data_IF_774486258494
#
_entry.id   IF_774486258494
#
_cell.length_a   1.000
_cell.length_b   1.000
_cell.length_c   1.000
_cell.angle_alpha   90.00
_cell.angle_beta   90.00
_cell.angle_gamma   90.00
#
_symmetry.space_group_name_H-M   'P 1'
#
loop_
_entity.id
_entity.type
_entity.pdbx_description
1 polymer ?
#
# COMPACT_ATOMS: atom_id res chain seq x y z
N UNK A 1 26.09 27.60 -38.94
CA UNK A 1 25.48 26.24 -39.21
C UNK A 1 25.85 25.13 -37.93
N UNK A 2 26.23 25.69 -37.07
CA UNK A 2 26.80 24.53 -35.84
C UNK A 2 26.10 24.89 -34.30
N UNK A 3 25.72 25.66 -34.66
CA UNK A 3 24.76 25.89 -32.90
C UNK A 3 23.45 25.09 -32.46
N UNK A 4 22.85 25.10 -33.68
CA UNK A 4 21.11 24.33 -33.93
C UNK A 4 21.25 23.17 -33.70
N UNK A 5 22.31 22.30 -33.52
CA UNK A 5 22.67 20.89 -33.16
C UNK A 5 22.57 20.47 -31.93
N UNK A 6 23.64 21.73 -31.18
CA UNK A 6 23.04 21.13 -29.63
C UNK A 6 21.98 21.27 -28.92
N UNK A 7 21.05 22.14 -30.15
CA UNK A 7 19.87 22.73 -28.76
C UNK A 7 19.01 21.16 -29.00
N UNK A 8 18.79 20.22 -29.67
CA UNK A 8 18.01 18.95 -29.81
C UNK A 8 18.56 17.94 -29.15
N UNK A 9 20.06 17.39 -28.58
CA UNK A 9 20.36 16.44 -28.03
C UNK A 9 20.27 16.38 -27.04
N UNK A 10 19.63 17.88 -25.94
CA UNK A 10 20.05 17.94 -24.64
C UNK A 10 17.98 17.86 -24.19
N UNK A 11 17.42 18.62 -25.51
CA UNK A 11 16.04 17.64 -25.01
C UNK A 11 15.72 15.88 -25.19
N UNK A 12 16.36 15.42 -25.87
CA UNK A 12 15.85 14.20 -25.42
C UNK A 12 16.13 13.12 -23.89
N UNK A 13 17.27 13.88 -23.46
CA UNK A 13 17.69 13.41 -22.25
C UNK A 13 16.57 13.76 -20.78
N UNK A 14 15.53 14.47 -21.21
CA UNK A 14 14.33 14.55 -20.23
C UNK A 14 13.22 13.18 -20.24
N UNK A 15 13.34 12.21 -21.50
CA UNK A 15 12.45 11.65 -21.06
C UNK A 15 12.95 10.32 -20.77
N UNK A 16 14.11 9.78 -20.23
CA UNK A 16 14.77 8.67 -19.40
C UNK A 16 14.58 9.06 -17.80
N UNK A 17 13.46 8.46 -16.95
CA UNK A 17 13.17 8.18 -16.38
C UNK A 17 11.94 8.18 -15.40
N UNK A 18 10.77 7.72 -16.72
CA UNK A 18 9.09 7.48 -16.02
C UNK A 18 9.75 6.27 -15.21
N UNK A 19 10.24 6.06 -14.12
CA UNK A 19 10.80 4.65 -13.27
C UNK A 19 9.48 4.14 -12.87
N UNK A 20 8.62 3.15 -13.00
CA UNK A 20 7.05 2.87 -12.52
C UNK A 20 8.18 2.18 -11.05
N UNK A 21 7.18 2.63 -9.64
CA UNK A 21 7.95 1.67 -8.78
C UNK A 21 7.34 0.33 -9.09
N UNK A 22 8.71 -0.70 -9.04
CA UNK A 22 8.23 -2.32 -8.72
C UNK A 22 8.19 -2.67 -6.71
N UNK A 23 8.61 -1.75 -6.33
CA UNK A 23 8.39 -1.93 -5.19
C UNK A 23 7.93 -0.68 -4.02
N UNK A 24 7.01 -1.40 -2.96
CA UNK A 24 6.33 -0.21 -2.50
C UNK A 24 6.74 -0.70 -0.40
N UNK A 25 7.03 0.14 0.15
CA UNK A 25 6.86 -0.15 1.54
C UNK A 25 5.99 1.13 2.31
N UNK A 26 5.45 0.47 3.13
CA UNK A 26 4.20 1.57 3.89
C UNK A 26 4.29 1.00 5.81
N UNK A 27 5.04 1.94 6.45
CA UNK A 27 4.37 1.64 8.25
C UNK A 27 3.47 2.88 8.32
N UNK A 28 2.38 1.98 9.36
CA UNK A 28 1.40 2.71 10.36
C UNK A 28 1.49 2.73 11.77
N UNK A 29 1.23 3.15 12.71
CA UNK A 29 1.34 2.68 13.94
C UNK A 29 -0.15 3.50 13.97
N UNK A 30 -0.50 2.72 15.26
CA UNK A 30 -2.30 2.90 15.64
C UNK A 30 -1.83 4.54 16.49
N UNK A 31 -3.37 5.30 16.42
CA UNK A 31 -3.50 6.27 17.35
C UNK A 31 -2.66 6.02 19.14
N UNK A 32 -2.86 4.99 19.07
CA UNK A 32 -2.45 4.63 20.86
C UNK A 32 -0.75 3.80 20.78
N UNK A 33 0.03 3.78 19.33
CA UNK A 33 0.55 3.21 18.85
C UNK A 33 0.91 1.90 19.43
N UNK A 34 0.30 1.17 20.14
CA UNK A 34 0.09 -0.60 20.38
C UNK A 34 -0.16 -1.13 19.20
N UNK A 35 -0.53 -0.84 18.02
CA UNK A 35 -0.75 -1.50 16.80
C UNK A 35 0.16 -1.02 15.85
N UNK A 36 1.33 -1.73 15.29
CA UNK A 36 1.92 -1.49 14.03
C UNK A 36 1.92 -2.11 12.69
N UNK A 37 1.17 -1.69 11.90
CA UNK A 37 1.01 -2.14 10.31
C UNK A 37 2.11 -1.99 9.18
N UNK A 38 2.51 -3.09 8.57
CA UNK A 38 3.49 -2.89 7.66
C UNK A 38 3.47 -3.55 6.41
N UNK A 39 3.33 -2.44 5.16
CA UNK A 39 2.49 -3.10 4.25
C UNK A 39 4.26 -3.27 3.76
N UNK A 40 4.40 -4.40 2.70
CA UNK A 40 5.39 -4.61 2.18
C UNK A 40 4.50 -5.19 0.52
N UNK A 41 4.82 -4.41 -0.80
CA UNK A 41 4.19 -4.71 -1.91
C UNK A 41 4.99 -4.53 -2.93
N UNK A 42 5.37 -5.44 -3.92
CA UNK A 42 6.12 -5.61 -5.05
C UNK A 42 5.25 -6.15 -6.49
N UNK A 43 5.87 -5.85 -7.40
CA UNK A 43 5.35 -6.20 -8.49
C UNK A 43 6.54 -6.21 -9.34
N UNK A 44 6.12 -7.50 -10.61
CA UNK A 44 7.50 -7.31 -11.53
C UNK A 44 7.37 -6.29 -12.95
N UNK A 45 6.23 -6.26 -13.41
CA UNK A 45 5.54 -5.04 -14.28
C UNK A 45 4.94 -4.07 -13.84
N UNK A 46 4.87 -3.32 -14.77
CA UNK A 46 3.51 -1.64 -13.96
C UNK A 46 1.95 -2.44 -14.56
N UNK A 47 2.48 -3.71 -15.51
CA UNK A 47 0.60 -3.72 -15.78
C UNK A 47 0.37 -4.99 -14.42
N UNK A 48 1.49 -6.06 -13.89
CA UNK A 48 1.24 -6.58 -12.97
C UNK A 48 0.59 -6.37 -11.32
N UNK A 49 -0.51 -7.31 -11.35
CA UNK A 49 -0.70 -6.54 -9.48
C UNK A 49 0.13 -6.56 -8.78
N UNK A 50 0.19 -5.88 -7.55
CA UNK A 50 1.15 -5.72 -6.92
C UNK A 50 0.80 -7.27 -6.01
N UNK A 51 1.86 -7.81 -5.61
CA UNK A 51 1.73 -8.58 -4.48
C UNK A 51 1.86 -8.21 -3.02
N UNK A 52 1.27 -8.11 -2.22
CA UNK A 52 0.96 -7.21 -0.84
C UNK A 52 1.39 -8.12 0.06
N UNK A 53 1.98 -7.89 1.23
CA UNK A 53 2.30 -8.76 2.34
C UNK A 53 2.09 -7.53 3.38
N UNK A 54 0.88 -7.76 3.93
CA UNK A 54 0.50 -7.25 5.58
C UNK A 54 0.44 -7.79 6.85
N UNK A 55 1.93 -7.04 6.95
CA UNK A 55 2.50 -7.74 8.69
C UNK A 55 1.85 -7.01 9.64
N UNK A 56 1.50 -7.34 10.84
CA UNK A 56 0.47 -6.88 11.68
C UNK A 56 1.56 -7.32 13.22
N UNK A 57 1.22 -6.37 14.00
CA UNK A 57 2.35 -6.55 15.28
C UNK A 57 1.54 -5.51 16.50
N UNK A 58 0.61 -6.51 16.92
CA UNK A 58 -0.51 -5.88 18.16
C UNK A 58 0.14 -5.98 19.48
N UNK A 59 0.62 -5.58 20.71
CA UNK A 59 0.62 -5.71 22.05
C UNK A 59 1.52 -6.81 22.18
N UNK A 60 1.15 -7.75 22.79
CA UNK A 60 1.88 -8.96 22.74
C UNK A 60 2.01 -10.28 21.79
N UNK A 61 0.90 -9.76 21.28
CA UNK A 61 0.60 -11.21 19.93
C UNK A 61 2.31 -11.62 19.33
N UNK A 62 2.09 -12.54 19.04
CA UNK A 62 2.76 -13.01 17.54
C UNK A 62 2.57 -11.63 16.48
N UNK A 63 3.22 -11.67 15.56
CA UNK A 63 3.34 -11.31 14.17
C UNK A 63 2.50 -12.09 13.29
N UNK A 64 1.24 -11.06 13.11
CA UNK A 64 0.49 -12.26 11.96
C UNK A 64 0.88 -11.16 10.56
N UNK A 65 0.87 -12.19 9.54
CA UNK A 65 0.88 -11.74 8.11
C UNK A 65 -0.50 -11.87 7.26
N UNK A 66 -1.05 -11.35 6.25
CA UNK A 66 -1.52 -11.56 5.55
C UNK A 66 -1.38 -11.28 4.05
N UNK A 67 -0.56 -12.25 2.79
CA UNK A 67 -0.51 -11.71 1.51
C UNK A 67 -1.74 -11.79 0.60
N UNK A 68 -1.84 -10.59 0.21
CA UNK A 68 -2.88 -10.74 -1.59
C UNK A 68 -2.31 -9.43 -2.69
N UNK A 69 -3.59 -10.45 -3.41
CA UNK A 69 -3.14 -9.49 -5.10
C UNK A 69 -3.77 -8.09 -5.00
N UNK A 70 -3.68 -6.94 -5.04
CA UNK A 70 -3.93 -5.63 -5.70
C UNK A 70 -3.61 -5.26 -6.36
N UNK A 71 -4.85 -4.85 -7.69
CA UNK A 71 -4.58 -4.53 -9.15
C UNK A 71 -4.63 -2.42 -8.64
N UNK A 72 -3.79 -1.97 -7.78
CA UNK A 72 -3.34 -0.53 -8.41
C UNK A 72 -2.41 0.14 -8.84
N UNK A 73 -2.54 1.24 -9.65
CA UNK A 73 -1.75 1.73 -9.96
C UNK A 73 -0.28 2.31 -9.59
N UNK A 74 -0.30 2.54 -8.11
CA UNK A 74 0.77 2.54 -7.06
C UNK A 74 0.13 2.11 -6.13
N UNK A 75 1.32 1.90 -4.96
CA UNK A 75 0.60 1.73 -3.40
C UNK A 75 1.84 2.64 -2.52
N UNK A 76 0.98 3.69 -2.29
CA UNK A 76 0.93 5.03 -1.34
C UNK A 76 -0.25 5.33 -1.07
N UNK A 77 0.00 6.68 -0.09
CA UNK A 77 -1.19 7.21 0.52
C UNK A 77 -2.15 7.80 0.19
N UNK A 78 -2.55 7.86 -1.38
CA UNK A 78 -3.50 8.30 -2.19
C UNK A 78 -4.75 6.46 -2.58
N UNK A 79 -3.83 5.28 -2.54
CA UNK A 79 -4.21 4.24 -2.85
C UNK A 79 -4.54 3.18 -1.70
N UNK A 80 -3.70 3.33 -0.59
CA UNK A 80 -3.78 2.74 0.46
C UNK A 80 -4.48 3.85 1.59
N UNK A 81 -5.50 3.58 2.27
CA UNK A 81 -6.44 4.69 3.52
C UNK A 81 -6.42 3.53 4.53
N UNK A 82 -5.83 4.44 5.47
CA UNK A 82 -6.27 3.46 6.82
C UNK A 82 -7.34 4.34 7.87
N UNK A 83 -8.54 3.91 7.88
CA UNK A 83 -9.20 4.29 9.03
C UNK A 83 -9.28 3.94 9.86
N UNK A 84 -8.86 4.11 11.03
CA UNK A 84 -8.95 4.08 12.36
C UNK A 84 -10.37 4.16 12.94
N UNK A 85 -11.10 3.34 13.59
CA UNK A 85 -12.30 3.67 14.32
C UNK A 85 -12.31 3.53 16.03
N UNK A 86 -11.11 2.74 16.39
CA UNK A 86 -10.86 3.04 17.57
C UNK A 86 -9.54 2.90 18.25
N UNK A 87 -8.85 3.28 19.26
CA UNK A 87 -7.36 3.21 19.29
C UNK A 87 -6.44 2.47 19.01
N UNK A 88 -7.03 1.09 18.63
CA UNK A 88 -6.45 -0.58 17.91
C UNK A 88 -7.03 -1.17 16.63
N UNK A 89 -7.95 -0.82 16.42
CA UNK A 89 -8.81 -1.26 15.41
C UNK A 89 -8.92 -0.07 14.21
N UNK A 90 -8.81 -0.56 12.92
CA UNK A 90 -8.85 -0.02 11.36
C UNK A 90 -9.26 -0.91 10.34
N UNK A 91 -10.00 0.12 9.30
CA UNK A 91 -10.03 -0.64 8.23
C UNK A 91 -8.80 -0.17 7.24
N UNK A 92 -7.87 -1.33 6.78
CA UNK A 92 -7.20 -0.69 5.59
C UNK A 92 -7.64 -0.41 4.41
N UNK A 93 -7.70 0.20 3.36
CA UNK A 93 -8.89 0.25 2.14
C UNK A 93 -8.14 0.56 1.07
N UNK A 94 -7.79 -0.18 0.38
CA UNK A 94 -7.01 -0.24 -1.11
C UNK A 94 -7.89 -0.50 -2.43
N UNK A 95 -7.42 1.65 -3.17
CA UNK A 95 -8.64 1.62 -3.76
C UNK A 95 -7.79 0.41 -5.29
N UNK A 96 -8.29 0.57 -5.92
CA UNK A 96 -7.89 -0.63 -7.21
C UNK A 96 -7.98 0.42 -8.62
N UNK A 97 -7.45 0.32 -9.38
CA UNK A 97 -7.35 1.06 -10.82
C UNK A 97 -8.53 1.19 -11.54
N UNK A 98 -9.87 -0.06 -11.33
CA UNK A 98 -10.99 0.20 -11.68
C UNK A 98 -12.08 1.60 -10.61
N UNK A 99 -11.03 1.47 -9.75
CA UNK A 99 -12.19 2.26 -8.73
C UNK A 99 -12.96 1.46 -7.66
N UNK A 100 -13.07 -0.01 -7.92
CA UNK A 100 -13.16 -0.33 -6.96
C UNK A 100 -12.33 -0.62 -5.84
N UNK A 101 -12.40 -0.89 -4.22
CA UNK A 101 -11.98 -1.45 -3.32
C UNK A 101 -11.72 -2.64 -2.73
N UNK A 102 -10.20 -3.08 -2.21
CA UNK A 102 -10.43 -4.01 -1.32
C UNK A 102 -10.15 -3.75 -0.01
N UNK A 103 -11.28 -4.13 0.80
CA UNK A 103 -11.07 -3.90 2.76
C UNK A 103 -10.40 -4.90 3.52
N UNK A 104 -9.50 -4.44 4.42
CA UNK A 104 -9.38 -5.37 5.28
C UNK A 104 -9.62 -4.99 6.54
N UNK A 105 -10.14 -6.07 7.45
CA UNK A 105 -10.48 -5.27 8.86
C UNK A 105 -9.23 -5.96 9.95
N UNK A 106 -8.80 -5.32 10.50
CA UNK A 106 -8.01 -5.32 11.50
C UNK A 106 -8.91 -5.07 12.93
N UNK A 107 -9.31 -6.41 13.66
CA UNK A 107 -9.57 -5.95 15.39
C UNK A 107 -8.51 -6.49 16.45
N UNK A 108 -8.15 -5.25 17.43
CA UNK A 108 -6.87 -5.64 18.16
C UNK A 108 -7.04 -4.99 19.56
N UNK A 109 -7.55 -6.23 20.45
CA UNK A 109 -7.44 -5.62 21.90
C UNK A 109 -6.27 -6.42 22.64
N UNK A 110 -6.58 -6.55 23.88
CA UNK A 110 -5.25 -6.60 24.71
C UNK A 110 -5.27 -8.54 24.72
N UNK A 111 -6.84 -9.13 24.37
CA UNK A 111 -6.94 -10.14 24.76
C UNK A 111 -7.67 -11.02 23.27
N UNK A 112 -7.48 -10.35 22.01
CA UNK A 112 -7.82 -10.91 20.64
C UNK A 112 -7.10 -9.73 19.39
N UNK A 113 -6.67 -10.46 18.80
CA UNK A 113 -6.20 -9.71 17.42
C UNK A 113 -6.59 -10.76 16.35
N UNK A 114 -7.44 -10.42 15.23
CA UNK A 114 -8.03 -10.47 14.28
C UNK A 114 -7.86 -9.75 12.63
N UNK A 115 -7.43 -10.63 11.92
CA UNK A 115 -7.25 -9.44 10.61
C UNK A 115 -8.22 -10.70 9.29
N UNK A 116 -8.68 -9.64 8.77
CA UNK A 116 -9.05 -10.32 7.61
C UNK A 116 -10.04 -9.69 6.30
N UNK A 117 -9.96 -9.87 5.17
CA UNK A 117 -10.62 -9.31 4.21
C UNK A 117 -12.15 -9.16 4.18
N UNK A 118 -12.35 -8.41 4.27
CA UNK A 118 -14.04 -8.14 4.48
C UNK A 118 -14.71 -7.60 3.25
N UNK A 119 -16.18 -7.62 3.17
CA UNK A 119 -16.69 -7.09 1.88
C UNK A 119 -16.78 -5.33 1.87
N UNK A 120 -16.53 -4.74 0.70
CA UNK A 120 -16.94 -2.97 0.87
C UNK A 120 -18.17 -2.81 1.49
N UNK A 121 -18.27 -2.22 2.43
CA UNK A 121 -19.42 -1.51 3.07
C UNK A 121 -19.98 -2.63 4.30
N UNK A 122 -18.89 -3.55 4.98
CA UNK A 122 -19.44 -4.81 5.57
C UNK A 122 -19.83 -4.14 6.86
N UNK A 123 -20.98 -4.19 7.66
CA UNK A 123 -21.32 -4.32 9.35
C UNK A 123 -21.65 -6.27 8.67
#
# INVERSE_FOLDING_TARGET
>A
MKIYFSCFVVMLVLLSSCDYPTTAHMERLSPSGKVKVDIEANRVLPTDPWKVIIKIKAYSFKEGQLSTEVVAKNIDNKTVNFNWFEESSADITFTQKDGSVKVFRLVSNEEQLQFAQVPPGGI
#
